data_IF_810815348333
#
_entry.id   IF_810815348333
#
_cell.length_a   1.000
_cell.length_b   1.000
_cell.length_c   1.000
_cell.angle_alpha   90.00
_cell.angle_beta   90.00
_cell.angle_gamma   90.00
#
_symmetry.space_group_name_H-M   'P 1'
#
loop_
_entity.id
_entity.type
_entity.pdbx_description
1 polymer ?
#
# COMPACT_ATOMS: atom_id res chain seq x y z
N UNK A 1 21.78 -9.27 38.90
CA UNK A 1 22.28 -9.75 37.63
C UNK A 1 20.38 -9.98 37.31
N UNK A 2 20.15 -9.04 36.32
CA UNK A 2 19.01 -9.66 36.06
C UNK A 2 18.87 -10.98 34.87
N UNK A 3 18.61 -12.09 35.72
CA UNK A 3 17.96 -13.06 34.55
C UNK A 3 17.34 -12.74 32.96
N UNK A 4 17.86 -13.22 31.73
CA UNK A 4 17.45 -12.98 30.73
C UNK A 4 16.55 -14.20 30.85
N UNK A 5 14.92 -14.10 30.63
CA UNK A 5 14.45 -15.49 30.30
C UNK A 5 14.70 -16.26 28.81
N UNK A 6 14.46 -17.24 29.24
CA UNK A 6 14.82 -18.32 27.63
C UNK A 6 13.92 -18.48 27.46
N UNK A 7 14.67 -18.28 25.59
CA UNK A 7 14.13 -17.73 24.10
C UNK A 7 12.36 -18.58 24.34
N UNK A 8 12.25 -19.72 24.59
CA UNK A 8 11.39 -20.59 24.95
C UNK A 8 10.20 -20.75 26.03
N UNK A 9 10.52 -19.63 26.82
CA UNK A 9 10.03 -19.56 27.83
C UNK A 9 9.24 -18.00 27.95
N UNK A 10 9.63 -16.98 27.21
CA UNK A 10 8.62 -15.64 26.38
C UNK A 10 7.82 -16.33 25.03
N UNK A 11 8.22 -16.96 24.48
CA UNK A 11 7.47 -17.51 22.98
C UNK A 11 6.36 -18.64 23.96
N UNK A 12 6.08 -19.08 24.68
CA UNK A 12 5.21 -19.81 25.23
C UNK A 12 4.19 -18.85 26.08
N UNK A 13 4.74 -17.80 26.91
CA UNK A 13 3.82 -16.60 26.86
C UNK A 13 3.46 -15.96 26.63
N UNK A 14 3.91 -15.67 24.75
CA UNK A 14 3.54 -15.27 23.92
C UNK A 14 2.20 -16.04 23.64
N UNK A 15 2.14 -17.04 22.97
CA UNK A 15 1.34 -18.20 22.75
C UNK A 15 -0.05 -18.03 23.68
N UNK A 16 0.31 -18.02 25.23
CA UNK A 16 -1.16 -18.17 26.34
C UNK A 16 -1.26 -16.64 26.09
N UNK A 17 -0.85 -15.67 25.81
CA UNK A 17 -1.41 -14.50 25.80
C UNK A 17 -2.58 -14.25 24.33
N UNK A 18 -1.94 -14.74 22.90
CA UNK A 18 -2.71 -15.28 21.92
C UNK A 18 -3.78 -15.83 21.87
N UNK A 19 -3.71 -17.07 22.78
CA UNK A 19 -4.84 -17.89 23.05
C UNK A 19 -6.11 -17.13 23.96
N UNK A 20 -5.51 -16.14 24.75
CA UNK A 20 -6.45 -15.93 25.65
C UNK A 20 -7.11 -14.31 24.98
N UNK A 21 -6.48 -13.80 23.84
CA UNK A 21 -6.40 -13.08 23.45
C UNK A 21 -6.55 -12.89 21.80
N UNK A 22 -7.27 -13.65 20.95
CA UNK A 22 -6.89 -14.26 19.61
C UNK A 22 -7.71 -12.81 18.59
N UNK A 23 -7.67 -11.63 19.00
CA UNK A 23 -7.65 -10.21 18.63
C UNK A 23 -6.67 -9.83 17.99
N UNK A 24 -5.38 -9.86 19.27
CA UNK A 24 -4.60 -9.32 19.55
C UNK A 24 -3.59 -9.08 18.26
N UNK A 25 -3.47 -7.71 17.88
CA UNK A 25 -2.39 -7.54 16.55
C UNK A 25 -0.71 -7.61 17.58
N UNK A 26 -0.35 -8.37 16.92
CA UNK A 26 1.36 -8.00 17.25
C UNK A 26 2.34 -7.56 16.52
N UNK A 27 2.69 -6.08 17.03
CA UNK A 27 3.32 -5.11 16.31
C UNK A 27 4.90 -5.61 16.44
N UNK A 28 5.65 -5.42 15.30
CA UNK A 28 7.47 -5.88 15.62
C UNK A 28 7.98 -4.14 14.29
N UNK A 29 8.46 -3.35 15.13
CA UNK A 29 9.19 -2.60 14.66
C UNK A 29 10.64 -3.16 14.59
N UNK A 30 10.78 -2.53 13.46
CA UNK A 30 12.00 -2.14 12.86
C UNK A 30 12.91 -4.12 12.65
N UNK A 31 12.03 -4.53 11.94
CA UNK A 31 12.32 -6.48 11.96
C UNK A 31 13.94 -6.53 11.58
N UNK A 32 15.22 -6.50 12.20
CA UNK A 32 16.45 -6.41 11.46
C UNK A 32 17.17 -8.12 11.55
N UNK A 33 16.47 -8.76 12.11
CA UNK A 33 17.16 -10.27 11.86
C UNK A 33 16.25 -11.51 11.74
N UNK A 34 16.78 -12.53 11.05
CA UNK A 34 16.24 -13.57 10.54
C UNK A 34 15.53 -14.48 11.70
N UNK A 35 16.20 -14.50 13.47
CA UNK A 35 15.72 -15.01 14.57
C UNK A 35 14.14 -14.26 14.96
N UNK A 36 14.13 -12.99 14.70
CA UNK A 36 12.85 -12.42 15.17
C UNK A 36 11.67 -13.02 14.22
N UNK A 37 12.17 -13.44 12.86
CA UNK A 37 11.08 -14.07 11.90
C UNK A 37 10.89 -15.39 12.34
N UNK A 38 12.09 -16.06 12.72
CA UNK A 38 11.56 -17.35 13.31
C UNK A 38 10.76 -17.49 14.66
N UNK A 39 11.14 -16.46 15.42
CA UNK A 39 10.07 -16.63 16.70
C UNK A 39 8.57 -16.61 16.19
N UNK A 40 8.49 -15.61 15.38
CA UNK A 40 6.94 -15.77 14.75
C UNK A 40 6.81 -16.45 14.25
N UNK A 41 7.45 -16.90 13.78
CA UNK A 41 6.70 -18.37 12.81
C UNK A 41 6.35 -19.60 13.88
N UNK A 42 7.06 -19.60 15.17
CA UNK A 42 6.58 -20.09 16.30
C UNK A 42 5.33 -19.65 16.80
N UNK A 43 4.27 -18.68 16.47
CA UNK A 43 3.33 -18.43 17.15
C UNK A 43 1.52 -18.42 16.54
N UNK A 44 1.75 -19.88 16.84
CA UNK A 44 0.29 -20.45 16.03
C UNK A 44 -0.94 -20.11 16.40
N UNK A 45 -1.24 -19.31 17.34
CA UNK A 45 -2.72 -18.45 17.72
C UNK A 45 -2.51 -16.96 16.70
N UNK A 46 -1.47 -16.81 16.35
CA UNK A 46 -1.48 -15.18 15.67
C UNK A 46 -2.07 -15.18 14.37
N UNK A 47 -2.86 -14.14 14.62
CA UNK A 47 -4.25 -13.81 13.61
C UNK A 47 -3.57 -12.44 13.05
N UNK A 48 -3.58 -11.48 13.43
CA UNK A 48 -3.02 -10.35 13.21
C UNK A 48 -1.86 -9.97 13.41
N UNK A 49 -1.00 -9.57 12.22
CA UNK A 49 0.63 -9.18 12.24
C UNK A 49 1.14 -7.74 12.06
N UNK A 50 2.13 -7.17 12.49
CA UNK A 50 2.14 -5.71 12.21
C UNK A 50 3.64 -5.96 12.05
N UNK A 51 4.26 -5.95 10.77
CA UNK A 51 6.12 -5.63 10.29
C UNK A 51 6.21 -4.31 9.59
N UNK A 52 7.18 -3.22 10.41
CA UNK A 52 8.21 -2.22 10.31
C UNK A 52 9.46 -2.92 9.62
N UNK A 53 9.80 -2.70 8.45
CA UNK A 53 11.33 -2.64 7.87
C UNK A 53 11.86 -1.49 7.62
N UNK A 54 13.17 -0.85 8.45
CA UNK A 54 13.12 0.55 8.69
C UNK A 54 14.40 0.41 8.49
N UNK A 55 15.13 -0.62 8.07
CA UNK A 55 16.54 -0.61 7.05
C UNK A 55 16.76 -2.28 5.97
N UNK A 56 17.65 -1.97 4.98
CA UNK A 56 17.58 -3.05 4.11
C UNK A 56 17.74 -4.09 4.78
N UNK A 57 17.54 -5.17 5.77
CA UNK A 57 18.20 -6.26 6.37
C UNK A 57 18.34 -7.39 4.96
N UNK A 58 19.66 -7.29 5.26
CA UNK A 58 20.61 -8.35 4.52
C UNK A 58 20.06 -10.14 4.72
N UNK A 59 20.12 -10.35 5.96
CA UNK A 59 20.16 -11.42 6.45
C UNK A 59 18.80 -11.95 6.68
N UNK A 60 17.84 -11.50 6.62
CA UNK A 60 16.53 -12.12 6.57
C UNK A 60 15.91 -12.46 5.08
N UNK A 61 16.34 -13.82 4.47
CA UNK A 61 16.02 -15.01 3.46
C UNK A 61 14.79 -15.12 2.94
N UNK A 62 13.88 -15.43 2.24
CA UNK A 62 13.06 -16.30 1.52
C UNK A 62 12.92 -17.53 2.71
N UNK A 63 13.87 -18.07 3.22
CA UNK A 63 13.52 -19.43 3.97
C UNK A 63 12.99 -18.93 5.21
N UNK A 64 13.04 -17.59 6.13
CA UNK A 64 12.63 -17.33 6.94
C UNK A 64 11.19 -16.94 6.80
N UNK A 65 10.72 -16.41 5.69
CA UNK A 65 9.63 -15.84 5.38
C UNK A 65 8.67 -17.14 5.08
N UNK A 66 9.41 -17.89 4.00
CA UNK A 66 8.11 -19.18 4.10
C UNK A 66 7.97 -20.02 5.22
N UNK A 67 8.49 -20.11 6.43
CA UNK A 67 8.21 -20.49 7.38
C UNK A 67 7.40 -20.07 7.96
N UNK A 68 7.04 -18.53 7.97
CA UNK A 68 6.31 -17.92 8.42
C UNK A 68 5.19 -17.99 7.76
N UNK A 69 5.01 -18.35 6.33
CA UNK A 69 3.90 -18.61 5.51
C UNK A 69 3.29 -20.23 5.68
N UNK A 70 4.29 -20.84 5.98
CA UNK A 70 3.80 -22.31 6.61
C UNK A 70 2.85 -22.55 7.54
N UNK A 71 3.43 -21.99 8.83
CA UNK A 71 3.08 -22.26 10.39
C UNK A 71 2.01 -21.02 10.87
N UNK A 72 1.90 -19.88 9.74
CA UNK A 72 1.13 -18.89 10.27
C UNK A 72 -0.23 -18.61 9.66
N UNK A 73 -1.50 -18.48 10.14
CA UNK A 73 -3.16 -18.35 9.96
C UNK A 73 -3.29 -16.97 10.05
N UNK A 74 -2.65 -15.89 9.67
CA UNK A 74 -3.01 -14.47 9.71
C UNK A 74 -3.88 -14.39 8.86
N UNK A 75 -5.28 -13.83 9.32
CA UNK A 75 -6.14 -13.22 9.01
C UNK A 75 -5.93 -11.59 8.25
N UNK A 76 -5.06 -10.94 9.22
CA UNK A 76 -4.60 -9.25 9.31
C UNK A 76 -3.35 -9.31 8.99
N UNK A 77 -2.66 -8.49 8.09
CA UNK A 77 -1.51 -8.41 7.53
C UNK A 77 -0.87 -7.50 7.18
N UNK A 78 0.23 -6.21 8.04
CA UNK A 78 0.30 -4.95 7.53
C UNK A 78 1.67 -5.32 7.54
N UNK A 79 2.12 -4.42 5.90
CA UNK A 79 3.92 -4.54 6.14
C UNK A 79 4.22 -3.50 5.46
N UNK A 80 5.33 -2.49 6.19
CA UNK A 80 5.37 -1.39 6.54
C UNK A 80 7.41 -1.51 5.71
N UNK A 81 7.46 -0.94 5.00
CA UNK A 81 8.78 -1.16 4.45
C UNK A 81 9.13 0.91 5.07
N UNK A 82 9.86 1.58 5.91
CA UNK A 82 10.61 2.97 6.14
C UNK A 82 11.54 3.28 5.64
N UNK A 83 11.87 4.34 5.61
CA UNK A 83 13.32 4.63 5.05
C UNK A 83 14.26 4.11 4.33
N UNK A 84 15.71 3.21 4.68
CA UNK A 84 16.26 3.05 3.57
C UNK A 84 15.39 1.66 2.96
N UNK A 85 14.37 1.09 3.73
CA UNK A 85 13.79 -0.55 3.25
C UNK A 85 13.07 -0.25 2.17
N UNK A 86 12.54 0.93 2.29
CA UNK A 86 11.53 1.58 0.83
C UNK A 86 11.87 1.26 -0.32
N UNK A 87 12.94 1.22 -0.76
CA UNK A 87 13.74 1.59 -2.05
C UNK A 87 14.19 -0.15 -2.41
N UNK A 88 14.70 -1.06 -1.48
CA UNK A 88 14.88 -2.31 -1.12
C UNK A 88 13.53 -3.48 -1.88
N UNK A 89 14.28 -3.22 -3.26
CA UNK A 89 13.83 -4.40 -4.68
C UNK A 89 13.35 -6.12 -3.54
N UNK A 90 14.57 -6.10 -3.17
CA UNK A 90 15.39 -7.73 -2.78
C UNK A 90 14.37 -7.82 -1.79
N UNK A 91 14.29 -7.19 -0.94
CA UNK A 91 13.39 -7.64 0.35
C UNK A 91 11.68 -7.58 0.36
N UNK A 92 11.27 -6.41 -0.39
CA UNK A 92 9.88 -6.55 -0.93
C UNK A 92 9.49 -7.75 -1.79
N UNK A 93 10.42 -8.33 -2.74
CA UNK A 93 10.56 -9.78 -3.19
C UNK A 93 10.32 -10.79 -2.21
N UNK A 94 11.09 -10.91 -0.88
CA UNK A 94 11.33 -11.95 -0.60
C UNK A 94 10.43 -11.86 0.80
N UNK A 95 9.59 -10.41 0.65
CA UNK A 95 8.59 -10.56 1.95
C UNK A 95 7.09 -10.90 1.54
N UNK A 96 7.09 -11.14 -0.08
CA UNK A 96 5.88 -11.14 -1.16
C UNK A 96 5.00 -12.09 -0.96
N UNK A 97 5.66 -13.58 -0.29
CA UNK A 97 4.76 -14.29 -0.35
C UNK A 97 3.96 -14.52 1.06
N UNK A 98 4.06 -13.43 1.69
CA UNK A 98 3.68 -13.39 3.41
C UNK A 98 1.93 -12.71 2.77
N UNK A 99 2.02 -11.98 2.02
CA UNK A 99 1.11 -11.34 1.18
C UNK A 99 -0.08 -12.35 0.54
N UNK A 100 0.25 -13.56 0.35
CA UNK A 100 -0.21 -13.94 -0.31
C UNK A 100 -0.73 -15.72 0.79
N UNK A 101 -0.62 -15.42 1.73
CA UNK A 101 -1.39 -16.24 2.73
C UNK A 101 -2.82 -16.61 2.66
N UNK A 102 -3.02 -17.54 3.10
CA UNK A 102 -4.72 -18.13 2.17
C UNK A 102 -5.68 -18.04 2.62
N UNK A 103 -5.30 -17.41 4.43
CA UNK A 103 -6.45 -16.97 4.96
C UNK A 103 -6.25 -15.25 5.67
N UNK A 104 -5.35 -14.98 4.66
CA UNK A 104 -5.45 -13.41 5.01
C UNK A 104 -6.90 -12.48 3.80
N UNK A 105 -7.65 -12.23 5.16
CA UNK A 105 -8.68 -11.17 4.86
C UNK A 105 -8.04 -9.90 4.56
N UNK A 106 -7.41 -9.23 5.14
CA UNK A 106 -6.72 -7.81 5.51
C UNK A 106 -5.27 -8.01 5.22
N UNK A 107 -5.05 -6.91 3.99
CA UNK A 107 -3.46 -7.02 3.95
C UNK A 107 -3.39 -5.39 4.02
N UNK A 108 -2.36 -5.11 4.40
CA UNK A 108 -1.62 -3.16 3.87
C UNK A 108 -0.52 -3.60 4.10
N UNK A 109 0.45 -2.32 2.56
CA UNK A 109 1.42 -2.25 2.77
C UNK A 109 1.77 -0.72 2.30
N UNK A 110 3.07 -0.27 2.25
CA UNK A 110 3.32 0.95 1.90
C UNK A 110 4.20 0.84 0.27
N UNK A 111 4.37 -0.42 0.75
CA UNK A 111 5.27 -0.53 -1.06
C UNK A 111 4.56 -0.87 -2.07
N UNK A 112 5.30 -0.06 -3.04
CA UNK A 112 4.11 -0.13 -4.51
C UNK A 112 5.29 -1.44 -5.16
N UNK A 113 6.18 -1.65 -4.79
CA UNK A 113 6.25 -2.87 -4.89
C UNK A 113 6.12 -4.65 -5.31
N UNK A 114 5.63 -4.38 -3.59
CA UNK A 114 5.40 -5.66 -2.99
C UNK A 114 3.61 -5.33 -4.00
N UNK A 115 2.69 -4.69 -4.16
CA UNK A 115 2.15 -4.13 -4.70
C UNK A 115 2.13 -5.10 -6.07
N UNK A 116 2.94 -4.33 -6.60
CA UNK A 116 3.09 -4.77 -8.15
C UNK A 116 4.06 -6.42 -8.40
N UNK A 117 4.35 -7.01 -7.29
CA UNK A 117 4.74 -8.22 -7.32
C UNK A 117 3.56 -9.31 -7.59
N UNK A 118 2.58 -8.53 -6.29
CA UNK A 118 1.05 -9.36 -5.98
C UNK A 118 0.28 -9.50 -7.74
N UNK A 119 0.23 -7.81 -8.22
CA UNK A 119 -0.77 -8.05 -9.02
C UNK A 119 0.17 -8.97 -10.23
N UNK A 120 1.16 -9.14 -10.10
CA UNK A 120 1.60 -9.94 -11.35
C UNK A 120 1.59 -11.42 -10.99
N UNK A 121 1.15 -11.91 -9.82
CA UNK A 121 1.10 -13.45 -9.38
C UNK A 121 -0.25 -13.71 -10.68
N UNK A 122 -0.29 -14.99 -10.70
CA UNK A 122 -1.14 -16.12 -11.03
C UNK A 122 -2.31 -16.22 -10.30
N UNK A 123 -1.78 -16.36 -9.09
CA UNK A 123 -3.51 -16.36 -7.83
C UNK A 123 -3.26 -15.12 -6.83
N UNK A 124 -4.09 -13.99 -7.38
CA UNK A 124 -4.06 -12.78 -6.56
C UNK A 124 -5.09 -13.21 -5.33
N UNK A 125 -4.36 -12.78 -4.12
CA UNK A 125 -5.55 -12.46 -2.89
C UNK A 125 -6.12 -11.85 -2.59
N UNK A 126 -7.57 -11.65 -1.83
CA UNK A 126 -8.28 -10.91 -1.64
C UNK A 126 -8.38 -9.89 -0.98
N UNK A 127 -8.01 -8.96 -1.32
CA UNK A 127 -7.09 -7.77 -1.00
C UNK A 127 -8.68 -7.09 -0.82
N UNK A 128 -8.53 -6.01 0.40
CA UNK A 128 -9.94 -5.08 0.42
C UNK A 128 -9.33 -3.86 0.25
N UNK A 129 -8.74 -3.43 1.12
CA UNK A 129 -7.72 -2.14 1.13
C UNK A 129 -5.95 -2.58 0.82
N UNK A 130 -5.85 -1.34 0.25
CA UNK A 130 -4.27 -1.53 -0.59
C UNK A 130 -3.98 -0.01 -0.43
N UNK A 131 -2.95 0.48 0.28
CA UNK A 131 -1.75 1.77 0.35
C UNK A 131 -1.15 1.27 -0.51
N UNK A 132 -0.50 1.97 -0.95
CA UNK A 132 0.55 2.06 -1.77
C UNK A 132 1.10 3.66 -1.67
N UNK A 133 2.77 3.90 -1.18
CA UNK A 133 3.45 5.29 -1.01
C UNK A 133 4.61 5.53 -2.10
N UNK A 134 4.63 6.19 -2.40
CA UNK A 134 6.21 6.42 -3.38
C UNK A 134 5.98 5.42 -4.49
N UNK A 135 4.82 6.08 -5.14
CA UNK A 135 4.66 4.87 -6.43
C UNK A 135 5.26 5.82 -7.37
N UNK A 136 6.51 4.98 -7.98
CA UNK A 136 7.17 5.55 -9.34
C UNK A 136 6.48 5.87 -10.55
N UNK A 137 5.79 5.11 -10.75
CA UNK A 137 5.15 4.43 -12.47
C UNK A 137 3.59 4.58 -11.47
N UNK A 138 2.30 5.09 -12.03
CA UNK A 138 1.25 5.18 -11.92
C UNK A 138 0.51 4.52 -13.19
N UNK A 139 1.19 4.77 -14.33
CA UNK A 139 0.73 3.93 -15.57
C UNK A 139 0.79 2.12 -14.91
N UNK A 140 1.78 1.85 -14.82
CA UNK A 140 2.48 0.17 -14.52
C UNK A 140 1.44 0.33 -13.01
N UNK A 141 1.33 0.65 -12.34
CA UNK A 141 0.75 0.31 -11.35
C UNK A 141 -0.88 -0.01 -11.40
N UNK A 142 -1.34 1.19 -12.69
CA UNK A 142 -2.82 1.28 -12.71
C UNK A 142 -3.23 0.38 -13.34
N UNK A 143 -2.42 -0.65 -14.45
CA UNK A 143 -2.45 -1.94 -15.02
C UNK A 143 -2.08 -2.46 -14.26
N UNK A 144 -1.56 -2.76 -13.24
CA UNK A 144 -1.33 -3.84 -12.51
C UNK A 144 -2.73 -4.05 -11.57
N UNK A 145 -3.40 -2.94 -11.37
CA UNK A 145 -4.01 -2.64 -9.79
C UNK A 145 -5.81 -3.03 -10.71
N UNK A 146 -5.64 -3.25 -11.88
CA UNK A 146 -7.09 -3.79 -12.96
C UNK A 146 -7.43 -5.65 -12.55
N UNK A 147 -6.25 -6.21 -11.97
CA UNK A 147 -5.83 -7.95 -12.00
C UNK A 147 -6.58 -7.83 -10.44
N UNK A 148 -6.57 -6.70 -9.38
CA UNK A 148 -7.40 -7.30 -8.07
C UNK A 148 -8.18 -6.82 -8.16
N UNK A 149 -9.64 -7.70 -8.32
CA UNK A 149 -10.93 -7.44 -8.90
C UNK A 149 -11.96 -6.97 -7.01
N UNK A 150 -11.50 -7.33 -6.18
CA UNK A 150 -11.70 -7.15 -4.80
C UNK A 150 -11.53 -5.43 -4.20
N UNK A 151 -10.59 -5.39 -4.47
CA UNK A 151 -9.88 -3.69 -4.49
C UNK A 151 -11.08 -2.89 -4.04
N UNK A 152 -11.55 -2.79 -2.84
CA UNK A 152 -12.43 -1.79 -2.13
C UNK A 152 -11.89 -0.46 -2.02
N UNK A 153 -10.83 -0.16 -0.78
CA UNK A 153 -10.03 0.99 -0.60
C UNK A 153 -8.67 1.13 -1.27
N UNK A 154 -8.66 2.09 -2.14
CA UNK A 154 -7.23 2.42 -2.74
C UNK A 154 -6.79 3.36 -2.04
N UNK A 155 -5.45 3.46 -1.31
CA UNK A 155 -4.84 4.63 -1.15
C UNK A 155 -3.65 5.03 -1.65
N UNK A 156 -3.41 6.02 -2.32
CA UNK A 156 -2.06 6.51 -2.82
C UNK A 156 -0.96 7.63 -2.70
N UNK A 157 0.03 7.31 -2.19
CA UNK A 157 0.68 8.46 -2.22
C UNK A 157 2.34 8.21 -2.50
N UNK A 158 2.38 10.39 -2.38
CA UNK A 158 3.97 10.80 -3.15
C UNK A 158 3.71 9.80 -5.08
N UNK A 159 2.64 9.67 -5.44
CA UNK A 159 2.55 9.29 -6.54
C UNK A 159 3.83 9.98 -7.68
N UNK A 160 4.22 9.44 -8.52
CA UNK A 160 5.02 9.98 -9.56
C UNK A 160 4.28 9.80 -11.17
N UNK A 161 4.41 10.67 -11.63
CA UNK A 161 3.60 10.00 -13.32
C UNK A 161 5.27 9.77 -14.39
N UNK A 162 5.00 8.69 -14.43
CA UNK A 162 6.03 8.00 -15.60
C UNK A 162 6.97 8.95 -16.38
N UNK A 163 8.31 9.07 -16.50
CA UNK A 163 8.97 10.21 -17.19
C UNK A 163 9.13 10.28 -18.21
N UNK A 164 8.59 9.20 -18.93
CA UNK A 164 8.36 9.20 -20.53
C UNK A 164 7.14 8.92 -21.24
N UNK A 165 6.16 9.85 -19.98
CA UNK A 165 4.60 9.78 -20.56
C UNK A 165 4.21 11.35 -20.48
N UNK A 166 3.18 11.65 -21.40
CA UNK A 166 2.91 13.21 -21.37
C UNK A 166 2.50 13.54 -20.02
N UNK A 167 2.77 14.65 -19.24
CA UNK A 167 2.73 14.41 -17.88
C UNK A 167 1.14 15.13 -17.86
N UNK A 168 0.36 14.54 -17.11
CA UNK A 168 -1.30 15.48 -17.25
C UNK A 168 -1.00 16.95 -16.11
N UNK A 169 -0.63 16.96 -15.13
CA UNK A 169 -0.12 18.22 -14.50
C UNK A 169 0.29 19.76 -15.47
N UNK A 170 1.38 18.93 -16.14
CA UNK A 170 1.48 19.95 -18.38
C UNK A 170 0.04 20.93 -17.98
N UNK A 171 -0.78 20.52 -18.10
CA UNK A 171 -2.08 21.13 -18.24
C UNK A 171 -2.47 21.64 -17.02
N UNK A 172 -2.29 21.58 -15.89
CA UNK A 172 -2.94 22.84 -14.33
C UNK A 172 -1.88 24.05 -14.96
N UNK A 173 -0.41 23.88 -15.56
CA UNK A 173 0.62 24.75 -15.52
C UNK A 173 0.12 25.69 -16.13
N UNK A 174 -1.27 26.10 -17.21
CA UNK A 174 -0.80 26.83 -18.27
C UNK A 174 -0.13 26.86 -19.07
N UNK A 175 0.52 25.32 -19.75
CA UNK A 175 1.58 25.76 -20.97
C UNK A 175 0.33 25.89 -21.89
N UNK A 176 0.96 26.76 -23.24
CA UNK A 176 0.24 26.81 -24.42
C UNK A 176 0.47 25.67 -25.35
N UNK A 177 -0.41 24.91 -25.98
CA UNK A 177 -0.77 24.14 -27.18
C UNK A 177 0.32 22.74 -26.96
N UNK A 178 0.01 22.24 -26.84
CA UNK A 178 -0.22 20.78 -27.52
C UNK A 178 -1.80 20.21 -27.07
N UNK A 179 -2.28 19.30 -28.47
CA UNK A 179 -3.16 19.02 -27.92
C UNK A 179 -3.27 17.09 -27.49
N UNK A 180 -2.66 17.49 -25.94
CA UNK A 180 -1.59 16.18 -25.42
C UNK A 180 -2.60 15.60 -25.45
N UNK A 181 -2.82 13.82 -25.59
CA UNK A 181 -3.88 13.23 -25.44
C UNK A 181 -4.24 13.30 -23.74
N UNK A 182 -4.70 13.62 -23.20
CA UNK A 182 -4.91 13.18 -21.84
C UNK A 182 -5.56 12.14 -21.66
N UNK A 183 -4.27 11.51 -20.82
CA UNK A 183 -4.46 10.63 -20.11
C UNK A 183 -5.68 10.02 -19.21
N UNK A 184 -6.18 9.22 -20.01
CA UNK A 184 -7.32 8.97 -19.60
C UNK A 184 -7.72 7.61 -18.44
N UNK A 185 -7.21 7.31 -16.99
CA UNK A 185 -7.39 6.44 -16.50
C UNK A 185 -8.95 5.81 -16.49
N UNK A 186 -9.63 5.03 -16.70
CA UNK A 186 -10.73 4.58 -16.42
C UNK A 186 -10.99 3.95 -14.99
N UNK A 187 -12.02 4.85 -14.06
CA UNK A 187 -12.63 3.67 -12.75
C UNK A 187 -13.11 2.66 -13.10
N UNK A 188 -14.14 2.52 -14.32
CA UNK A 188 -14.53 1.40 -14.70
C UNK A 188 -14.08 -0.10 -14.88
N UNK A 189 -12.79 0.08 -14.71
CA UNK A 189 -11.84 -0.90 -14.42
C UNK A 189 -11.47 -1.35 -12.93
N UNK A 190 -12.36 -0.62 -11.81
CA UNK A 190 -12.68 -1.31 -10.68
C UNK A 190 -14.24 -0.62 -10.11
N UNK A 191 -15.24 -2.02 -10.51
CA UNK A 191 -16.44 -1.79 -10.18
C UNK A 191 -16.76 -2.16 -8.54
N UNK A 192 -15.76 -2.48 -7.41
CA UNK A 192 -15.91 -2.52 -6.38
C UNK A 192 -15.31 -1.33 -5.47
N UNK A 193 -14.61 -0.64 -6.31
CA UNK A 193 -13.74 0.15 -5.19
C UNK A 193 -14.95 1.83 -4.79
N UNK A 194 -14.35 1.55 -3.25
CA UNK A 194 -15.47 2.36 -2.91
C UNK A 194 -15.11 3.32 -2.38
N UNK A 195 -13.73 3.55 -1.94
CA UNK A 195 -12.66 4.85 -1.20
C UNK A 195 -11.06 5.08 -2.21
N UNK A 196 -11.26 6.09 -2.77
CA UNK A 196 -9.88 6.20 -3.26
C UNK A 196 -9.58 7.75 -2.48
N UNK A 197 -8.39 7.23 -1.85
CA UNK A 197 -7.01 8.45 -1.56
C UNK A 197 -6.57 8.48 -2.78
N UNK A 198 -6.00 9.91 -3.11
CA UNK A 198 -4.99 10.35 -4.30
C UNK A 198 -4.70 11.50 -3.96
N UNK A 199 -3.22 12.01 -4.59
CA UNK A 199 -2.52 13.60 -4.88
C UNK A 199 -4.43 14.33 -5.25
N UNK A 200 -4.31 15.22 -5.17
CA UNK A 200 -5.26 16.52 -6.03
C UNK A 200 -4.85 16.31 -7.25
N UNK A 201 -3.57 16.49 -8.11
CA UNK A 201 -3.23 16.65 -9.31
C UNK A 201 -3.49 15.60 -10.04
N UNK A 202 -3.55 14.56 -9.23
CA UNK A 202 -3.95 13.09 -10.14
C UNK A 202 -5.83 12.46 -9.97
N UNK A 203 -6.33 13.77 -9.43
CA UNK A 203 -7.22 13.55 -9.75
C UNK A 203 -7.88 13.81 -11.36
N UNK A 204 -7.27 14.68 -12.02
CA UNK A 204 -7.75 14.56 -13.43
C UNK A 204 -7.67 13.28 -13.97
N UNK A 205 -7.03 12.67 -13.91
CA UNK A 205 -6.37 11.49 -14.87
C UNK A 205 -7.85 10.04 -14.66
N UNK A 206 -8.42 10.47 -13.54
CA UNK A 206 -9.64 9.43 -13.61
C UNK A 206 -10.68 9.84 -14.30
N UNK A 207 -11.09 9.22 -15.01
CA UNK A 207 -12.40 9.47 -15.58
C UNK A 207 -13.44 8.18 -16.28
N UNK A 208 -14.12 8.01 -16.20
CA UNK A 208 -15.94 7.17 -16.75
C UNK A 208 -16.78 6.65 -15.32
N UNK A 209 -17.12 5.98 -15.61
CA UNK A 209 -18.38 5.68 -14.42
C UNK A 209 -17.45 4.94 -13.41
N UNK A 210 -17.94 4.96 -12.10
CA UNK A 210 -17.29 4.54 -10.85
C UNK A 210 -18.16 4.62 -9.69
N UNK A 211 -17.93 3.55 -8.51
CA UNK A 211 -18.48 2.98 -7.36
C UNK A 211 -18.12 3.76 -6.26
N UNK A 212 -17.42 4.39 -6.38
CA UNK A 212 -17.13 5.47 -5.48
C UNK A 212 -17.99 6.09 -4.53
N UNK A 213 -17.96 5.75 -3.04
CA UNK A 213 -18.59 6.41 -2.62
C UNK A 213 -17.98 7.29 -1.28
N UNK A 214 -16.45 7.53 -1.58
CA UNK A 214 -15.44 8.63 -1.31
C UNK A 214 -14.28 8.95 -1.69
N UNK A 215 -14.09 10.17 -1.87
CA UNK A 215 -12.30 10.26 -2.29
C UNK A 215 -11.91 11.60 -1.33
N UNK A 216 -10.71 11.39 -0.90
CA UNK A 216 -10.18 11.76 -0.11
C UNK A 216 -8.36 12.71 -1.40
N UNK A 217 -8.61 13.93 -0.93
CA UNK A 217 -7.66 14.15 -1.82
C UNK A 217 -6.40 15.09 -1.17
N UNK A 218 -5.19 14.68 -1.39
CA UNK A 218 -4.14 14.32 -1.05
C UNK A 218 -3.25 15.84 -1.26
N UNK A 219 -2.56 16.99 -0.56
CA UNK A 219 -1.98 17.80 -1.05
C UNK A 219 -1.09 17.75 -0.69
N UNK A 220 -0.41 16.97 -1.58
CA UNK A 220 1.24 17.24 -1.96
C UNK A 220 2.21 16.31 -2.94
N UNK A 221 2.44 16.85 -3.73
CA UNK A 221 3.34 16.52 -5.19
C UNK A 221 4.44 15.65 -4.26
N UNK A 222 5.27 14.68 -4.63
CA UNK A 222 6.52 14.39 -4.03
C UNK A 222 7.69 15.33 -4.86
N UNK A 223 7.74 16.44 -4.72
CA UNK A 223 8.73 17.98 -5.05
C UNK A 223 9.20 18.01 -3.79
N UNK A 224 10.95 17.35 -3.63
CA UNK A 224 11.45 17.29 -2.85
C UNK A 224 12.13 18.31 -2.60
N UNK A 225 11.96 19.39 -3.11
CA UNK A 225 12.88 21.00 -3.48
C UNK A 225 11.88 22.39 -3.18
N UNK A 226 10.70 22.53 -2.79
CA UNK A 226 10.53 24.06 -2.23
C UNK A 226 9.50 23.37 -0.79
N UNK A 227 10.38 24.02 0.15
CA UNK A 227 10.11 23.88 1.45
C UNK A 227 8.83 25.32 1.63
N UNK A 228 7.65 25.12 1.24
CA UNK A 228 6.77 25.32 1.83
C UNK A 228 5.51 24.82 2.48
N UNK A 229 5.72 24.41 3.39
CA UNK A 229 4.86 24.24 4.47
C UNK A 229 3.15 24.93 4.62
N UNK A 230 2.02 23.91 3.99
CA UNK A 230 0.87 23.89 4.11
C UNK A 230 0.18 22.74 4.52
N UNK A 231 1.00 21.76 5.41
CA UNK A 231 -0.08 20.20 5.30
C UNK A 231 -1.18 19.81 5.91
N UNK A 232 -2.45 20.80 5.52
CA UNK A 232 -3.40 20.47 6.49
C UNK A 232 -4.65 21.76 4.93
N UNK A 233 -4.61 20.69 3.95
CA UNK A 233 -6.44 20.60 3.32
C UNK A 233 -6.35 19.36 3.02
N UNK A 234 -7.03 18.52 3.57
CA UNK A 234 -7.65 16.97 3.77
C UNK A 234 -9.13 17.56 3.14
N UNK A 235 -9.22 17.42 1.31
CA UNK A 235 -10.72 17.27 1.02
C UNK A 235 -11.03 16.48 0.75
N UNK A 236 -11.94 15.96 1.92
CA UNK A 236 -12.80 14.54 2.09
C UNK A 236 -13.89 15.40 1.17
N UNK A 237 -14.39 14.40 0.36
CA UNK A 237 -15.87 14.49 -0.57
C UNK A 237 -16.31 13.19 -0.26
N UNK A 238 -17.81 13.40 0.02
CA UNK A 238 -18.09 12.17 0.39
C UNK A 238 -19.56 12.11 -1.00
N UNK A 239 -19.59 11.03 -1.62
CA UNK A 239 -20.01 11.06 -3.20
C UNK A 239 -21.39 9.83 -2.47
N UNK A 240 -22.28 10.48 -3.89
CA UNK A 240 -23.40 10.00 -3.68
C UNK A 240 -23.16 8.44 -4.71
N UNK A 241 -23.79 7.30 -4.69
CA UNK A 241 -23.72 6.27 -5.17
C UNK A 241 -23.70 6.78 -7.56
N UNK A 242 -24.39 7.64 -7.26
CA UNK A 242 -25.09 8.35 -8.88
C UNK A 242 -24.77 9.78 -8.80
N UNK A 243 -23.66 10.25 -8.38
CA UNK A 243 -22.74 11.42 -8.75
C UNK A 243 -22.08 11.03 -9.87
N UNK A 244 -22.00 11.94 -10.93
CA UNK A 244 -20.75 11.43 -11.63
C UNK A 244 -19.68 12.37 -11.40
N UNK A 245 -18.53 12.25 -11.41
CA UNK A 245 -17.21 13.01 -11.04
C UNK A 245 -17.14 14.05 -12.20
N UNK A 246 -17.03 14.93 -12.46
CA UNK A 246 -16.94 15.76 -13.72
C UNK A 246 -15.30 16.44 -12.77
N UNK A 247 -14.81 16.95 -13.74
CA UNK A 247 -13.33 17.92 -13.49
C UNK A 247 -13.17 18.57 -14.10
N UNK A 248 -14.08 19.58 -14.14
CA UNK A 248 -13.86 20.82 -15.28
C UNK A 248 -12.44 21.37 -15.01
N UNK A 249 -11.54 21.70 -16.24
CA UNK A 249 -10.50 22.60 -16.19
C UNK A 249 -10.81 24.05 -16.60
N UNK A 250 -11.53 24.91 -15.65
CA UNK A 250 -12.28 26.11 -15.88
C UNK A 250 -11.53 26.88 -14.34
N UNK A 251 -9.82 27.58 -14.65
CA UNK A 251 -9.83 28.91 -14.15
C UNK A 251 -9.85 29.37 -14.84
N UNK A 252 -10.64 30.84 -15.02
CA UNK A 252 -10.64 32.28 -15.51
C UNK A 252 -9.26 32.80 -15.37
N UNK A 253 -9.03 32.78 -17.18
CA UNK A 253 -7.61 34.28 -16.88
C UNK A 253 -7.76 35.35 -16.78
N UNK A 254 -7.37 35.89 -15.73
CA UNK A 254 -7.37 37.17 -15.52
C UNK A 254 -6.16 38.23 -16.26
#
# INVERSE_FOLDING_TARGET
MFAYPTPTSLLRFCEDILLKLPSMEVFVYNVISPNLIQNISQLSYLSSLKLYFRIASRDITGVEILSCVSNLRLESFRLYFLSEAAEDHSLATICLPLATISHLKNFVTNSWLVVCGLASQKIIPQLQPLSAQKVEDLLLLYKLLHRIPTLVDLELDHVRWPEDAENPAAVLLGSPAQEAVKPSLSLSLFPVLRRLSIPLPLVYVFTGPHSLRQIELEGNWGVSDIEVADPRSLHSLQLSPDMKLFFCSSMPSR
#
